data_IF_993317273171
#
_entry.id   IF_993317273171
#
_cell.length_a   1.000
_cell.length_b   1.000
_cell.length_c   1.000
_cell.angle_alpha   90.00
_cell.angle_beta   90.00
_cell.angle_gamma   90.00
#
_symmetry.space_group_name_H-M   'P 1'
#
loop_
_entity.id
_entity.type
_entity.pdbx_description
1 polymer ?
#
# COMPACT_ATOMS: atom_id res chain seq x y z
N UNK A 1 -0.20 -20.21 -16.43
CA UNK A 1 -0.35 -20.22 -14.70
C UNK A 1 1.05 -20.13 -13.97
N UNK A 2 1.24 -18.65 -13.63
CA UNK A 2 2.90 -18.27 -12.45
C UNK A 2 2.39 -19.03 -11.19
N UNK A 3 3.29 -19.82 -10.62
CA UNK A 3 3.13 -20.38 -9.70
C UNK A 3 3.16 -19.08 -8.49
N UNK A 4 1.58 -18.20 -7.74
CA UNK A 4 2.12 -17.36 -7.12
C UNK A 4 2.56 -17.92 -5.39
N UNK A 5 3.20 -19.38 -5.14
CA UNK A 5 3.76 -19.88 -4.18
C UNK A 5 4.76 -19.33 -3.92
N UNK A 6 5.73 -18.25 -5.06
CA UNK A 6 6.97 -17.69 -4.52
C UNK A 6 7.37 -17.19 -3.07
N UNK A 7 6.67 -17.43 -1.78
CA UNK A 7 7.47 -17.62 -0.55
C UNK A 7 8.78 -18.57 -0.94
N UNK A 8 9.57 -17.83 -1.22
CA UNK A 8 11.13 -18.50 -0.81
C UNK A 8 11.26 -18.53 0.06
N UNK A 9 11.51 -19.73 1.02
CA UNK A 9 12.48 -19.88 2.63
C UNK A 9 13.31 -19.97 2.17
N UNK A 10 14.47 -18.87 2.62
CA UNK A 10 15.80 -18.29 2.31
C UNK A 10 16.50 -18.71 3.57
N UNK A 11 15.74 -19.01 4.24
CA UNK A 11 16.93 -19.65 5.34
C UNK A 11 16.15 -19.61 6.87
N UNK A 12 15.86 -20.18 7.99
CA UNK A 12 15.47 -20.39 9.05
C UNK A 12 16.04 -19.74 9.79
N UNK A 13 15.52 -18.68 10.60
CA UNK A 13 13.75 -18.11 11.14
C UNK A 13 13.24 -16.97 9.96
N UNK A 14 13.94 -17.01 8.73
CA UNK A 14 13.57 -15.73 8.01
C UNK A 14 12.70 -16.86 6.39
N UNK A 15 11.30 -15.84 6.76
CA UNK A 15 10.51 -16.08 5.25
C UNK A 15 10.89 -14.69 4.32
N UNK A 16 10.56 -15.01 2.91
CA UNK A 16 10.52 -13.94 1.72
C UNK A 16 8.94 -14.13 0.71
N UNK A 17 8.48 -12.81 1.52
CA UNK A 17 6.93 -12.92 0.44
C UNK A 17 7.90 -11.77 -0.77
N UNK A 18 7.69 -12.52 -1.86
CA UNK A 18 7.75 -11.75 -3.11
C UNK A 18 6.01 -11.22 -3.05
N UNK A 19 6.05 -9.95 -3.10
CA UNK A 19 4.89 -9.32 -3.49
C UNK A 19 4.08 -8.61 -4.52
N UNK A 20 3.89 -9.19 -5.55
CA UNK A 20 3.46 -9.21 -6.94
C UNK A 20 2.01 -8.51 -6.35
N UNK A 21 1.87 -7.33 -6.51
CA UNK A 21 0.26 -7.14 -6.64
C UNK A 21 -0.23 -7.40 -8.00
N UNK A 22 -0.78 -8.26 -8.15
CA UNK A 22 -0.86 -8.73 -9.71
C UNK A 22 -2.21 -8.29 -9.88
N UNK A 23 -3.28 -7.73 -11.15
CA UNK A 23 -3.92 -6.99 -11.33
C UNK A 23 -5.17 -8.66 -11.53
N UNK A 24 -4.93 -9.19 -11.20
CA UNK A 24 -5.38 -11.06 -11.58
C UNK A 24 -5.77 -11.77 -10.57
N UNK A 25 -5.11 -11.33 -8.98
CA UNK A 25 -5.86 -12.02 -7.61
C UNK A 25 -7.65 -12.27 -7.99
N UNK A 26 -7.91 -13.11 -7.70
CA UNK A 26 -9.59 -12.84 -8.10
C UNK A 26 -9.94 -12.12 -6.67
N UNK A 27 -11.40 -11.83 -6.24
CA UNK A 27 -11.60 -11.03 -5.28
C UNK A 27 -11.84 -12.42 -4.32
N UNK A 28 -11.12 -12.64 -2.97
CA UNK A 28 -11.36 -13.46 -2.28
C UNK A 28 -10.21 -13.83 -1.88
N UNK A 29 -8.83 -13.94 -2.97
CA UNK A 29 -7.91 -14.99 -3.33
C UNK A 29 -6.84 -14.79 -2.34
N UNK A 30 -6.44 -13.38 -2.32
CA UNK A 30 -5.45 -12.76 -1.08
C UNK A 30 -5.35 -12.93 -0.19
N UNK A 31 -6.82 -12.95 0.34
CA UNK A 31 -7.05 -12.85 2.09
C UNK A 31 -6.95 -14.50 2.39
N UNK A 32 -7.22 -15.43 1.76
CA UNK A 32 -6.90 -16.77 1.86
C UNK A 32 -5.68 -17.45 2.05
N UNK A 33 -4.89 -16.39 0.63
CA UNK A 33 -3.49 -16.60 0.77
C UNK A 33 -2.54 -16.29 1.85
N UNK A 34 -3.08 -15.00 2.23
CA UNK A 34 -2.32 -14.51 3.54
C UNK A 34 -2.78 -15.45 5.51
N UNK A 35 -3.74 -15.87 5.19
CA UNK A 35 -4.15 -17.03 5.80
C UNK A 35 -3.33 -18.14 5.80
N UNK A 36 -3.20 -18.70 5.20
CA UNK A 36 -2.54 -19.98 4.74
C UNK A 36 -0.72 -19.74 5.25
N UNK A 37 -0.50 -18.35 4.35
CA UNK A 37 0.86 -18.10 4.77
C UNK A 37 1.45 -17.94 5.93
N UNK A 38 -0.01 -17.41 7.10
CA UNK A 38 0.49 -16.68 8.50
C UNK A 38 0.51 -18.38 8.99
N UNK A 39 -0.62 -18.91 9.14
CA UNK A 39 -0.37 -20.15 9.44
C UNK A 39 0.42 -20.78 9.44
N UNK A 40 1.37 -21.45 8.48
CA UNK A 40 2.60 -22.16 8.08
C UNK A 40 3.67 -21.25 8.97
N UNK A 41 3.46 -20.11 8.80
CA UNK A 41 4.84 -19.06 8.98
C UNK A 41 4.55 -19.64 10.85
N UNK A 42 3.12 -19.28 11.71
CA UNK A 42 3.34 -19.36 13.18
C UNK A 42 3.22 -21.09 13.48
N UNK A 43 3.36 -22.00 12.59
CA UNK A 43 3.02 -23.24 13.26
C UNK A 43 5.02 -23.79 12.97
N UNK A 44 5.66 -23.02 12.04
CA UNK A 44 6.99 -22.96 11.61
C UNK A 44 8.00 -22.50 12.81
N UNK A 45 6.82 -21.92 13.51
CA UNK A 45 7.87 -20.61 14.65
C UNK A 45 9.11 -19.35 13.70
N UNK A 46 8.44 -19.14 12.97
CA UNK A 46 9.48 -18.01 11.93
C UNK A 46 9.28 -16.61 12.72
N UNK A 47 10.32 -16.27 12.68
CA UNK A 47 10.42 -14.75 13.71
C UNK A 47 10.60 -13.70 12.81
N UNK A 48 11.07 -13.57 11.20
CA UNK A 48 11.29 -12.54 10.70
C UNK A 48 10.71 -12.83 9.37
N UNK A 49 9.85 -11.97 8.85
CA UNK A 49 9.56 -11.47 7.07
C UNK A 49 9.99 -10.57 6.83
N UNK A 50 10.37 -10.90 5.26
CA UNK A 50 10.86 -9.95 4.40
C UNK A 50 9.79 -9.95 3.55
N UNK A 51 8.76 -8.64 2.99
CA UNK A 51 7.88 -8.52 2.26
C UNK A 51 8.51 -7.28 1.37
N UNK A 52 8.90 -8.32 0.00
CA UNK A 52 9.59 -7.60 -0.62
C UNK A 52 8.89 -6.79 -2.20
N UNK A 53 8.84 -5.54 -2.51
CA UNK A 53 7.83 -4.84 -3.19
C UNK A 53 8.47 -3.63 -4.16
N UNK A 54 10.41 -4.52 -3.85
CA UNK A 54 10.74 -3.20 -5.13
C UNK A 54 10.96 -3.47 -6.75
N UNK A 55 10.27 -4.48 -6.93
CA UNK A 55 9.65 -4.17 -8.50
C UNK A 55 8.04 -4.18 -8.55
N UNK A 56 7.88 -3.58 -7.83
CA UNK A 56 5.89 -3.90 -7.34
C UNK A 56 5.53 -2.67 -7.83
N UNK A 57 4.78 -2.26 -9.34
CA UNK A 57 4.26 -1.74 -10.03
C UNK A 57 2.78 -1.09 -8.95
N UNK A 58 2.34 -1.55 -8.49
CA UNK A 58 1.00 -1.21 -7.78
C UNK A 58 -0.20 -2.42 -8.63
N UNK A 59 -1.34 -1.69 -7.94
CA UNK A 59 -2.47 -2.60 -8.42
C UNK A 59 -3.75 -2.16 -7.23
N UNK A 60 -4.11 -2.93 -6.89
CA UNK A 60 -5.25 -2.66 -5.77
C UNK A 60 -4.75 -2.42 -4.04
N UNK A 61 -5.05 -0.99 -4.03
CA UNK A 61 -4.33 -0.98 -2.62
C UNK A 61 -5.09 -1.69 -1.54
N UNK A 62 -6.24 -2.24 -1.48
CA UNK A 62 -7.03 -2.81 -0.70
C UNK A 62 -6.22 -4.13 -0.04
N UNK A 63 -5.58 -5.00 -1.25
CA UNK A 63 -4.26 -5.87 -0.82
C UNK A 63 -3.39 -5.46 0.35
N UNK A 64 -3.05 -3.87 0.24
CA UNK A 64 -1.96 -3.28 0.76
C UNK A 64 -2.66 -3.66 2.41
N UNK A 65 -3.65 -3.15 2.50
CA UNK A 65 -4.98 -3.14 3.57
C UNK A 65 -4.47 -4.50 4.41
N UNK A 66 -4.98 -5.30 3.89
CA UNK A 66 -5.25 -6.86 3.65
C UNK A 66 -4.18 -7.02 4.53
N UNK A 67 -2.60 -7.04 3.90
CA UNK A 67 -1.35 -7.12 4.37
C UNK A 67 -1.19 -6.53 5.68
N UNK A 68 -1.58 -5.54 5.80
CA UNK A 68 -1.08 -4.52 7.08
C UNK A 68 -2.03 -5.34 8.11
N UNK A 69 -3.60 -5.69 7.85
CA UNK A 69 -3.92 -5.97 8.87
C UNK A 69 -3.39 -7.50 9.59
N UNK A 70 -3.02 -8.32 8.35
CA UNK A 70 -2.46 -9.46 8.92
C UNK A 70 -1.05 -9.42 9.75
N UNK A 71 -0.49 -8.45 9.34
CA UNK A 71 0.88 -7.81 10.05
C UNK A 71 0.63 -7.23 11.38
N UNK A 72 -0.87 -7.19 12.06
CA UNK A 72 -1.50 -6.58 13.30
C UNK A 72 -0.93 -4.77 13.40
N UNK A 73 -0.90 -4.49 12.39
CA UNK A 73 -0.71 -3.26 12.30
C UNK A 73 -1.59 -2.39 13.04
N UNK A 74 -1.24 -1.07 14.25
CA UNK A 74 -2.87 -0.42 14.77
C UNK A 74 -3.65 -0.23 13.86
N UNK A 75 -5.07 0.07 14.00
CA UNK A 75 -6.19 0.14 13.93
C UNK A 75 -6.08 1.94 13.57
N UNK A 76 -5.30 2.31 14.26
CA UNK A 76 -5.64 4.14 13.90
C UNK A 76 -3.98 4.32 13.10
N UNK A 77 -3.69 3.91 12.75
CA UNK A 77 -2.26 4.08 11.23
C UNK A 77 -3.36 5.90 10.91
N UNK A 78 -1.93 6.60 10.33
CA UNK A 78 -2.24 7.37 9.64
C UNK A 78 -2.58 7.31 8.28
N UNK A 79 -3.62 7.56 7.35
CA UNK A 79 -4.04 7.39 6.79
C UNK A 79 -3.72 7.99 5.39
N UNK A 80 -3.34 8.11 4.12
CA UNK A 80 -3.23 9.05 3.27
C UNK A 80 -4.44 10.10 3.08
N UNK A 81 -4.38 11.72 2.67
CA UNK A 81 -5.54 12.15 2.09
C UNK A 81 -5.53 12.68 1.09
N UNK A 82 -6.99 12.83 0.90
CA UNK A 82 -6.71 12.62 -0.83
C UNK A 82 -7.79 14.09 -1.46
N UNK A 83 -7.46 14.56 -2.84
CA UNK A 83 -8.12 15.49 -3.05
C UNK A 83 -8.23 15.07 -4.61
N UNK A 84 -9.67 15.23 -4.94
CA UNK A 84 -10.50 14.74 -6.19
C UNK A 84 -10.45 16.28 -7.06
N UNK A 85 -10.06 16.05 -8.61
CA UNK A 85 -10.31 16.81 -9.59
C UNK A 85 -11.52 16.73 -10.14
N UNK A 86 -13.16 17.40 -9.12
CA UNK A 86 -14.29 17.28 -9.51
C UNK A 86 -14.43 18.26 -10.74
N UNK A 87 -14.53 17.49 -11.97
CA UNK A 87 -14.79 17.91 -13.24
C UNK A 87 -16.04 17.11 -13.97
N UNK A 88 -16.15 18.07 -15.32
CA UNK A 88 -17.25 17.18 -15.92
C UNK A 88 -17.15 15.61 -16.16
N UNK A 89 -16.08 15.48 -16.74
CA UNK A 89 -15.00 14.07 -16.88
C UNK A 89 -15.13 13.10 -15.82
N UNK A 90 -14.64 13.36 -14.26
CA UNK A 90 -15.13 13.17 -13.38
C UNK A 90 -16.47 12.68 -13.14
N UNK A 91 -17.83 13.66 -13.20
CA UNK A 91 -18.73 13.29 -12.69
C UNK A 91 -19.12 12.20 -13.80
N UNK A 92 -18.57 12.21 -15.28
CA UNK A 92 -19.21 11.47 -16.00
C UNK A 92 -18.60 9.95 -15.91
N UNK A 93 -17.26 9.79 -15.46
CA UNK A 93 -16.99 8.45 -15.46
C UNK A 93 -16.96 7.34 -14.03
N UNK A 94 -17.64 8.41 -12.98
CA UNK A 94 -18.28 7.91 -11.56
C UNK A 94 -19.50 8.91 -11.27
N UNK A 95 -20.63 8.63 -11.80
CA UNK A 95 -21.73 9.56 -11.59
C UNK A 95 -22.07 9.59 -10.04
N UNK A 96 -22.34 8.36 -9.37
CA UNK A 96 -22.73 8.09 -8.20
C UNK A 96 -22.07 8.25 -6.88
N UNK A 97 -20.34 8.51 -7.12
CA UNK A 97 -19.38 8.88 -6.39
C UNK A 97 -19.54 10.32 -6.24
N UNK A 98 -19.77 10.71 -7.42
CA UNK A 98 -19.54 12.50 -7.74
C UNK A 98 -20.92 12.95 -7.11
N UNK A 99 -22.36 11.87 -7.00
CA UNK A 99 -23.26 12.42 -6.90
C UNK A 99 -23.35 12.50 -5.20
N UNK A 100 -22.64 11.56 -4.28
CA UNK A 100 -22.26 11.27 -2.65
C UNK A 100 -21.82 12.15 -2.27
N UNK A 101 -20.54 12.76 -2.95
CA UNK A 101 -19.46 14.25 -3.23
C UNK A 101 -20.71 15.66 -2.87
N UNK A 102 -21.26 15.17 -3.87
CA UNK A 102 -21.79 16.80 -3.96
C UNK A 102 -22.89 16.90 -2.72
N UNK A 103 -23.58 16.02 -2.35
CA UNK A 103 -24.19 15.92 -1.13
C UNK A 103 -23.99 16.15 0.09
N UNK A 104 -22.63 15.45 0.04
CA UNK A 104 -22.24 15.66 1.41
C UNK A 104 -21.17 17.44 1.71
N UNK A 105 -20.78 18.16 0.34
CA UNK A 105 -20.28 19.36 0.39
C UNK A 105 -21.89 20.43 0.42
N UNK A 106 -22.98 20.12 -0.19
CA UNK A 106 -23.87 20.55 0.13
C UNK A 106 -24.28 20.85 1.14
N UNK A 107 -24.65 19.53 2.06
CA UNK A 107 -24.78 19.70 3.95
C UNK A 107 -23.66 20.43 4.33
N UNK A 108 -22.61 20.56 3.86
CA UNK A 108 -21.74 21.23 4.92
C UNK A 108 -21.51 22.50 4.59
N UNK A 109 -21.74 22.92 3.67
CA UNK A 109 -21.65 24.53 2.83
C UNK A 109 -22.75 25.23 2.69
N UNK A 110 -24.70 24.84 2.91
CA UNK A 110 -25.03 25.39 3.27
C UNK A 110 -26.24 25.00 2.01
N UNK A 111 -25.93 24.18 1.18
CA UNK A 111 -26.67 24.11 -0.18
C UNK A 111 -26.16 24.51 -1.28
N UNK A 112 -24.22 24.82 -0.68
CA UNK A 112 -23.17 25.66 -2.40
C UNK A 112 -23.41 24.23 -3.08
N UNK A 113 -23.23 24.15 -4.28
CA UNK A 113 -22.73 23.26 -5.51
C UNK A 113 -20.90 23.16 -5.20
N UNK A 114 -21.16 21.90 -5.47
CA UNK A 114 -19.79 21.57 -5.66
C UNK A 114 -19.11 21.76 -6.99
N UNK A 115 -17.70 23.17 -6.21
CA UNK A 115 -17.32 23.58 -7.38
C UNK A 115 -16.39 22.35 -8.13
N UNK A 116 -16.51 22.96 -9.69
CA UNK A 116 -15.50 22.16 -10.64
C UNK A 116 -13.81 22.55 -10.02
N UNK A 117 -13.18 22.23 -9.31
CA UNK A 117 -11.76 22.33 -8.55
C UNK A 117 -11.25 21.44 -8.38
N UNK A 118 -9.88 21.47 -7.36
CA UNK A 118 -9.31 19.95 -7.23
C UNK A 118 -9.58 20.48 -5.94
N UNK A 119 -10.45 19.56 -4.59
CA UNK A 119 -10.27 19.85 -3.49
C UNK A 119 -10.45 18.54 -2.59
N UNK A 120 -9.76 18.88 -1.49
CA UNK A 120 -9.71 17.94 -0.28
C UNK A 120 -10.68 17.32 0.91
N UNK A 121 -10.92 16.10 0.28
CA UNK A 121 -12.23 15.42 0.65
C UNK A 121 -12.61 15.32 1.67
N UNK A 122 -11.87 15.36 2.98
CA UNK A 122 -11.65 15.45 4.17
C UNK A 122 -12.52 16.46 4.90
N UNK A 123 -12.18 17.96 3.72
CA UNK A 123 -12.46 19.44 4.30
C UNK A 123 -14.27 19.32 4.30
N UNK A 124 -14.59 18.76 3.44
CA UNK A 124 -16.23 18.49 3.62
C UNK A 124 -17.01 16.61 4.29
N UNK A 125 -16.08 16.37 3.91
CA UNK A 125 -17.22 14.41 3.66
C UNK A 125 -16.69 14.11 5.45
N UNK A 126 -17.60 14.31 6.37
CA UNK A 126 -17.59 13.62 7.75
C UNK A 126 -17.73 12.06 7.39
N UNK A 127 -16.48 11.43 8.55
CA UNK A 127 -16.47 10.25 9.28
C UNK A 127 -17.80 9.90 9.62
N UNK A 128 -19.00 8.47 9.41
CA UNK A 128 -19.58 8.47 10.01
C UNK A 128 -19.73 7.95 11.59
N UNK A 129 -18.46 7.60 11.92
CA UNK A 129 -18.55 7.69 13.26
C UNK A 129 -16.85 8.36 13.67
N UNK A 130 -17.06 8.69 15.18
CA UNK A 130 -15.92 8.25 15.55
C UNK A 130 -14.51 6.90 16.08
N UNK A 131 -15.68 6.29 15.74
CA UNK A 131 -14.79 4.76 16.13
C UNK A 131 -14.73 4.72 14.38
N UNK A 132 -14.34 4.84 13.38
CA UNK A 132 -14.14 4.21 12.06
C UNK A 132 -12.73 4.39 12.27
N UNK A 133 -11.94 3.16 12.52
CA UNK A 133 -10.45 2.74 12.14
C UNK A 133 -10.06 2.90 10.69
N UNK A 134 -8.67 2.76 10.76
CA UNK A 134 -8.33 2.89 9.57
C UNK A 134 -8.45 1.38 7.93
N UNK A 135 -8.70 0.76 8.64
CA UNK A 135 -9.30 -0.95 8.83
C UNK A 135 -10.28 -0.84 8.28
N UNK A 136 -11.54 -0.21 8.42
CA UNK A 136 -12.77 -0.09 8.82
C UNK A 136 -13.27 -1.10 6.97
N UNK A 137 -12.83 -0.33 5.88
CA UNK A 137 -13.35 -0.91 4.55
C UNK A 137 -12.99 -2.53 4.49
N UNK A 138 -11.67 -2.41 4.90
CA UNK A 138 -11.63 -4.49 4.75
C UNK A 138 -12.31 -5.56 5.82
N UNK A 139 -13.02 -4.53 7.09
CA UNK A 139 -13.73 -5.55 8.28
C UNK A 139 -14.74 -5.29 8.06
N UNK A 140 -15.65 -4.83 7.03
CA UNK A 140 -17.33 -4.50 6.88
C UNK A 140 -16.99 -5.84 5.67
N UNK A 141 -18.19 -6.60 6.42
CA UNK A 141 -18.44 -7.88 5.69
C UNK A 141 -18.82 -7.83 4.05
N UNK A 142 -19.90 -6.58 3.97
CA UNK A 142 -20.24 -6.21 2.53
C UNK A 142 -18.97 -5.62 1.45
N UNK A 143 -17.88 -5.95 2.21
CA UNK A 143 -16.38 -5.37 1.18
C UNK A 143 -16.15 -6.62 0.65
N UNK A 144 -16.22 -6.30 -1.06
CA UNK A 144 -15.22 -6.98 -2.16
C UNK A 144 -13.99 -7.97 -0.90
N UNK A 145 -13.39 -6.86 -0.31
CA UNK A 145 -11.73 -6.93 0.33
C UNK A 145 -12.19 -7.62 1.84
N UNK A 146 -13.28 -8.26 2.06
CA UNK A 146 -13.56 -8.23 3.45
C UNK A 146 -12.54 -9.38 3.97
N UNK A 147 -12.04 -8.80 4.95
CA UNK A 147 -11.00 -9.90 6.05
C UNK A 147 -11.73 -10.46 7.27
N UNK A 148 -11.72 -11.30 8.01
CA UNK A 148 -12.77 -11.49 9.15
C UNK A 148 -11.76 -11.00 10.35
N UNK A 149 -12.29 -10.92 11.53
CA UNK A 149 -11.48 -9.94 12.40
C UNK A 149 -10.94 -11.25 13.52
N UNK A 150 -11.43 -12.65 13.20
CA UNK A 150 -10.48 -13.68 14.20
C UNK A 150 -9.44 -14.57 12.94
N UNK A 151 -9.01 -13.57 12.35
CA UNK A 151 -7.33 -14.04 11.14
C UNK A 151 -6.70 -14.61 11.88
N UNK A 152 -5.39 -15.33 10.78
CA UNK A 152 -3.66 -15.06 11.85
C UNK A 152 -3.29 -14.34 11.50
N UNK A 153 -2.84 -13.91 12.77
CA UNK A 153 -1.76 -12.98 12.72
C UNK A 153 -0.47 -13.17 12.66
N UNK A 154 0.21 -12.44 12.25
CA UNK A 154 2.14 -12.70 12.37
C UNK A 154 2.41 -11.88 13.19
N UNK A 155 3.47 -11.50 13.90
CA UNK A 155 3.77 -11.17 15.49
C UNK A 155 5.20 -11.01 15.05
N UNK A 156 5.88 -11.40 14.47
CA UNK A 156 7.28 -11.04 14.33
C UNK A 156 7.90 -9.82 13.71
N UNK A 157 9.17 -9.74 13.37
CA UNK A 157 9.48 -8.96 12.61
C UNK A 157 9.67 -8.79 11.28
N UNK A 158 9.21 -7.71 10.85
CA UNK A 158 8.96 -7.33 9.18
C UNK A 158 9.65 -6.94 8.86
N UNK A 159 10.18 -6.97 7.48
CA UNK A 159 11.37 -5.87 6.80
C UNK A 159 10.47 -5.51 5.30
N UNK A 160 10.15 -3.96 4.87
CA UNK A 160 9.68 -3.56 3.70
C UNK A 160 10.98 -3.51 2.71
N UNK A 161 10.90 -4.26 1.86
CA UNK A 161 12.11 -3.94 0.77
C UNK A 161 11.80 -2.85 -0.20
N UNK A 162 12.07 -1.73 -0.39
CA UNK A 162 11.43 -0.47 -1.51
C UNK A 162 12.63 -0.12 -2.57
N UNK A 163 12.32 -0.33 -3.68
CA UNK A 163 13.36 0.24 -4.85
C UNK A 163 12.47 1.09 -5.94
N UNK A 164 13.72 1.65 -7.01
CA UNK A 164 13.20 2.22 -7.78
C UNK A 164 11.47 1.46 -8.68
N UNK A 165 11.20 0.62 -8.69
CA UNK A 165 10.15 -0.64 -9.14
C UNK A 165 8.87 0.07 -8.57
N UNK A 166 9.32 0.28 -7.09
CA UNK A 166 7.75 0.55 -6.45
C UNK A 166 7.38 1.62 -6.46
N UNK A 167 6.11 1.60 -7.24
CA UNK A 167 5.04 2.17 -7.75
C UNK A 167 3.42 2.27 -7.69
N UNK A 168 2.52 2.74 -7.89
CA UNK A 168 0.85 3.20 -7.55
C UNK A 168 0.93 2.46 -6.48
N UNK A 169 -0.25 1.73 -6.44
CA UNK A 169 -0.44 1.62 -4.80
C UNK A 169 0.97 0.77 -3.98
N UNK A 170 1.41 -0.11 -4.20
CA UNK A 170 2.99 -0.10 -3.69
C UNK A 170 3.79 0.86 -2.81
N UNK A 171 3.59 2.27 -3.68
CA UNK A 171 4.30 3.51 -3.07
C UNK A 171 3.25 4.02 -1.59
N UNK A 172 2.14 3.66 -2.00
CA UNK A 172 0.88 4.23 -1.21
C UNK A 172 1.01 3.36 0.07
N UNK A 173 1.58 1.88 0.21
CA UNK A 173 1.91 0.59 1.12
C UNK A 173 3.14 1.10 1.87
N UNK A 174 4.00 1.26 1.01
CA UNK A 174 5.36 1.73 1.78
C UNK A 174 5.40 3.55 2.22
N UNK A 175 4.58 4.25 2.17
CA UNK A 175 4.31 5.71 2.48
C UNK A 175 3.82 5.47 3.97
N UNK A 176 2.57 4.23 3.87
CA UNK A 176 1.83 4.16 5.36
C UNK A 176 2.93 3.38 6.18
N UNK A 177 3.78 2.57 5.87
CA UNK A 177 4.85 1.75 6.48
C UNK A 177 5.76 2.45 6.95
N UNK A 178 6.36 3.40 6.09
CA UNK A 178 7.22 4.73 6.64
C UNK A 178 6.92 5.32 7.62
N UNK A 179 5.91 6.33 7.06
CA UNK A 179 5.14 7.50 8.05
C UNK A 179 4.37 7.53 9.01
N UNK A 180 3.98 5.67 9.31
CA UNK A 180 3.58 5.09 10.81
C UNK A 180 4.19 4.50 11.31
N UNK A 181 5.76 4.07 10.87
CA UNK A 181 7.02 3.66 11.37
C UNK A 181 6.27 2.22 11.94
N UNK A 182 6.01 1.55 10.66
CA UNK A 182 5.16 -0.17 11.30
C UNK A 182 6.19 -0.79 11.09
N UNK A 183 7.37 -0.71 10.18
CA UNK A 183 7.82 -1.78 9.76
C UNK A 183 9.76 -1.07 9.40
N UNK A 184 10.80 -1.59 9.16
CA UNK A 184 11.90 -1.29 8.56
C UNK A 184 11.51 -1.16 7.13
N UNK A 185 11.96 -0.01 6.53
CA UNK A 185 11.96 -0.31 5.11
C UNK A 185 13.57 -0.18 4.28
N UNK A 186 13.94 -0.94 3.71
CA UNK A 186 15.11 -1.38 3.22
C UNK A 186 15.48 -1.33 1.54
N UNK A 187 16.27 -0.36 0.75
CA UNK A 187 16.88 -0.95 -0.41
C UNK A 187 16.64 0.45 -1.12
N UNK A 188 15.82 0.79 -2.17
CA UNK A 188 16.67 2.36 -2.79
C UNK A 188 15.77 3.09 -2.63
N UNK A 189 15.63 4.34 -2.73
CA UNK A 189 14.92 5.36 -3.07
C UNK A 189 13.89 4.83 -4.19
N UNK A 190 12.71 5.16 -4.06
CA UNK A 190 11.22 4.90 -5.09
C UNK A 190 10.94 5.96 -6.34
N UNK A 191 10.92 5.39 -7.18
CA UNK A 191 10.84 6.63 -8.18
C UNK A 191 9.20 6.82 -8.32
N UNK A 192 8.33 6.49 -7.43
CA UNK A 192 7.11 7.13 -6.87
C UNK A 192 7.35 8.06 -5.97
N UNK A 193 6.22 9.28 -6.06
CA UNK A 193 6.41 10.18 -5.41
C UNK A 193 5.23 9.74 -3.96
N UNK A 194 5.70 9.85 -2.49
CA UNK A 194 4.83 9.30 -1.32
C UNK A 194 3.21 10.43 -1.75
N UNK A 195 3.57 11.48 -1.99
CA UNK A 195 2.71 12.43 -2.02
C UNK A 195 2.42 12.74 -4.02
N UNK A 196 1.37 12.01 -4.65
CA UNK A 196 1.08 11.43 -6.26
C UNK A 196 0.01 11.89 -6.43
N UNK A 197 -0.60 12.08 -7.89
CA UNK A 197 -1.44 12.06 -9.36
C UNK A 197 -1.79 10.77 -8.71
N UNK A 198 -2.79 10.11 -9.17
CA UNK A 198 -3.28 8.77 -9.33
C UNK A 198 -4.58 8.59 -9.68
N UNK A 199 -5.60 7.55 -9.54
CA UNK A 199 -6.79 7.00 -10.00
C UNK A 199 -7.11 7.63 -11.86
N UNK A 200 -7.28 6.62 -12.49
CA UNK A 200 -6.98 7.47 -13.98
C UNK A 200 -8.05 7.16 -14.78
N UNK A 201 -8.52 8.14 -15.05
CA UNK A 201 -9.66 8.38 -16.34
C UNK A 201 -9.42 7.88 -17.98
N UNK A 202 -9.47 7.10 -18.44
CA UNK A 202 -9.30 6.20 -19.63
C UNK A 202 -10.38 6.82 -21.13
N UNK A 203 -9.80 7.82 -21.34
CA UNK A 203 -10.56 8.48 -22.69
C UNK A 203 -10.17 8.19 -23.75
N UNK A 204 -11.21 8.19 -24.90
CA UNK A 204 -10.76 7.82 -26.38
C UNK A 204 -10.98 9.22 -26.90
N UNK A 205 -10.05 9.68 -27.73
CA UNK A 205 -10.55 10.60 -28.55
C UNK A 205 -11.34 10.76 -29.70
N UNK A 206 -12.40 11.81 -29.74
CA UNK A 206 -13.26 11.25 -30.60
C UNK A 206 -13.15 11.15 -32.41
N UNK A 207 -11.97 12.23 -32.34
CA UNK A 207 -11.54 12.16 -34.05
C UNK A 207 -10.54 11.69 -34.12
N UNK A 208 -9.62 10.88 -33.18
CA UNK A 208 -8.24 10.60 -33.74
C UNK A 208 -8.25 9.12 -33.24
N UNK A 209 -9.04 8.94 -32.31
CA UNK A 209 -8.90 7.25 -31.85
C UNK A 209 -8.18 7.28 -30.96
N UNK A 210 -7.06 8.13 -30.35
CA UNK A 210 -6.13 8.15 -29.34
C UNK A 210 -6.73 7.68 -27.95
N UNK A 211 -6.22 7.13 -27.43
CA UNK A 211 -6.49 6.44 -25.92
C UNK A 211 -5.63 7.14 -24.82
N UNK A 212 -6.17 8.06 -24.58
CA UNK A 212 -5.26 8.93 -23.36
C UNK A 212 -5.66 8.78 -21.49
N UNK A 213 -4.68 9.06 -20.93
CA UNK A 213 -4.54 8.65 -19.40
C UNK A 213 -4.64 9.95 -18.96
N UNK A 214 -5.89 10.19 -17.76
CA UNK A 214 -5.41 11.48 -17.17
C UNK A 214 -6.28 11.01 -15.60
N UNK A 215 -5.26 11.62 -14.64
CA UNK A 215 -5.16 11.36 -13.38
C UNK A 215 -6.40 11.99 -12.91
N UNK A 216 -6.97 12.13 -11.94
CA UNK A 216 -8.73 12.71 -11.16
C UNK A 216 -8.06 12.62 -9.52
N UNK A 217 -7.32 12.35 -9.02
CA UNK A 217 -6.93 12.31 -7.58
C UNK A 217 -5.62 12.80 -7.42
N UNK A 218 -5.41 13.24 -6.49
CA UNK A 218 -4.17 13.68 -5.18
C UNK A 218 -4.10 13.30 -4.23
N UNK A 219 -3.53 12.14 -4.27
CA UNK A 219 -2.93 11.45 -2.63
C UNK A 219 -1.99 12.14 -2.10
N UNK A 220 -2.47 12.44 -1.03
CA UNK A 220 -0.72 13.58 0.27
C UNK A 220 -0.78 12.27 1.16
N UNK A 221 0.69 12.11 1.61
CA UNK A 221 1.13 11.23 2.57
C UNK A 221 0.53 11.79 4.00
N UNK A 222 0.80 11.05 4.99
CA UNK A 222 0.50 11.21 6.47
C UNK A 222 1.68 12.57 6.69
N UNK A 223 3.04 11.99 7.02
CA UNK A 223 4.00 12.81 6.64
C UNK A 223 3.81 14.26 5.89
N UNK A 224 3.05 15.40 7.08
CA UNK A 224 3.16 16.71 5.87
C UNK A 224 4.21 17.78 5.84
N UNK A 225 4.82 17.13 6.99
CA UNK A 225 6.56 17.96 6.59
C UNK A 225 7.68 17.25 5.66
N UNK A 226 7.20 16.02 4.90
CA UNK A 226 8.04 15.68 3.86
C UNK A 226 7.01 15.62 2.71
N UNK A 227 6.06 16.53 2.33
CA UNK A 227 5.47 16.42 0.92
C UNK A 227 5.57 16.88 -0.11
N UNK A 228 6.77 17.11 0.48
CA UNK A 228 7.96 18.08 -1.11
C UNK A 228 8.55 17.02 -1.54
N UNK A 229 8.82 15.84 -0.63
CA UNK A 229 9.71 14.90 -1.33
C UNK A 229 9.81 13.86 -2.80
N UNK A 230 10.19 14.04 -3.54
CA UNK A 230 10.11 13.51 -5.16
C UNK A 230 10.58 11.81 -4.55
N UNK A 231 10.73 11.34 -4.07
CA UNK A 231 11.03 9.91 -3.43
C UNK A 231 11.05 9.29 -1.93
N UNK A 232 10.25 8.13 -2.25
CA UNK A 232 10.53 7.77 -0.41
C UNK A 232 11.98 7.20 -0.06
N UNK A 233 12.14 7.60 0.61
CA UNK A 233 13.89 7.44 1.16
C UNK A 233 13.28 6.29 2.25
N UNK A 234 13.60 5.15 2.02
CA UNK A 234 13.94 3.89 2.68
C UNK A 234 14.69 4.71 4.43
N UNK A 235 14.07 3.85 5.63
CA UNK A 235 15.36 3.81 6.57
C UNK A 235 16.76 3.32 6.48
N UNK A 236 16.72 2.27 5.93
CA UNK A 236 18.07 1.83 5.41
C UNK A 236 18.46 1.97 4.06
N UNK A 237 19.06 2.81 3.08
CA UNK A 237 19.39 2.86 1.72
C UNK A 237 20.45 1.78 1.92
N UNK A 238 20.59 0.95 0.94
CA UNK A 238 21.60 -0.09 0.30
C UNK A 238 21.34 0.46 -1.04
N UNK A 239 22.56 0.77 -1.45
CA UNK A 239 23.12 0.58 -3.08
C UNK A 239 23.77 -0.67 -3.46
N UNK A 240 23.00 -1.61 -4.48
CA UNK A 240 23.62 -2.70 -4.87
C UNK A 240 24.89 -2.17 -6.35
N UNK A 241 25.87 -2.51 -5.76
CA UNK A 241 26.79 -2.30 -7.42
C UNK A 241 26.64 -3.12 -8.24
N UNK A 242 27.32 -2.84 -9.51
CA UNK A 242 27.43 -3.68 -10.31
C UNK A 242 28.18 -5.02 -10.08
N UNK A 243 28.56 -5.22 -9.58
CA UNK A 243 29.24 -6.80 -9.27
C UNK A 243 27.80 -7.62 -8.79
N UNK A 244 27.49 -7.21 -8.07
CA UNK A 244 26.23 -7.61 -7.30
C UNK A 244 25.30 -8.45 -8.19
N UNK A 245 25.01 -7.30 -9.13
CA UNK A 245 23.88 -7.47 -10.56
C UNK A 245 24.82 -8.52 -11.04
N UNK A 246 25.92 -8.65 -11.53
CA UNK A 246 27.11 -9.40 -12.04
C UNK A 246 26.90 -11.03 -11.41
N UNK A 247 27.42 -10.98 -10.78
CA UNK A 247 27.08 -12.29 -9.70
C UNK A 247 26.08 -12.80 -9.00
N UNK A 248 25.11 -12.09 -9.09
CA UNK A 248 23.69 -12.53 -8.64
C UNK A 248 23.50 -12.46 -7.37
N UNK A 249 24.11 -11.65 -6.37
CA UNK A 249 23.98 -11.53 -5.30
C UNK A 249 23.12 -10.39 -5.04
N UNK A 250 22.21 -10.64 -3.71
CA UNK A 250 20.77 -9.53 -3.06
C UNK A 250 21.68 -8.91 -1.81
N UNK A 251 22.22 -7.70 -2.49
CA UNK A 251 22.32 -7.63 -0.71
C UNK A 251 21.69 -6.62 0.31
N UNK A 252 20.36 -5.84 -0.86
CA UNK A 252 19.24 -5.32 0.07
C UNK A 252 18.90 -7.00 0.98
N UNK A 253 18.63 -7.97 0.42
CA UNK A 253 17.76 -9.00 1.47
C UNK A 253 19.21 -9.77 2.40
N UNK A 254 20.21 -9.68 1.90
CA UNK A 254 21.68 -10.21 2.41
C UNK A 254 21.99 -8.51 3.79
N UNK A 255 21.54 -7.92 3.64
CA UNK A 255 21.42 -6.66 5.01
C UNK A 255 20.47 -7.12 5.66
N UNK A 256 19.32 -7.61 5.46
CA UNK A 256 18.09 -7.98 6.21
C UNK A 256 18.56 -9.49 7.22
N UNK A 257 18.65 -10.15 6.25
CA UNK A 257 19.51 -11.63 6.90
C UNK A 257 20.75 -11.37 7.78
N UNK A 258 20.97 -10.35 7.93
CA UNK A 258 22.47 -10.14 8.70
C UNK A 258 21.88 -9.31 10.00
N UNK A 259 21.53 -8.76 10.06
CA UNK A 259 20.41 -7.85 10.71
C UNK A 259 19.58 -8.19 11.65
N UNK A 260 18.53 -9.28 10.98
CA UNK A 260 17.62 -10.35 11.81
C UNK A 260 18.36 -11.09 12.99
N UNK A 261 19.54 -11.61 12.54
CA UNK A 261 20.05 -12.42 13.55
C UNK A 261 21.06 -11.76 14.63
N UNK A 262 21.46 -10.65 14.13
CA UNK A 262 22.24 -9.79 15.23
C UNK A 262 20.47 -9.76 16.56
N UNK A 263 19.71 -9.56 16.45
CA UNK A 263 18.82 -8.49 17.32
C UNK A 263 18.27 -10.37 18.03
N UNK A 264 18.28 -11.31 17.39
CA UNK A 264 17.81 -12.24 18.27
C UNK A 264 18.41 -13.04 19.02
N UNK A 265 20.04 -12.26 19.69
CA UNK A 265 20.51 -13.02 20.53
C UNK A 265 20.61 -12.00 21.12
N UNK A 266 20.02 -11.11 21.40
CA UNK A 266 20.05 -9.82 22.57
C UNK A 266 18.50 -10.07 23.27
N UNK A 267 17.86 -10.74 23.25
CA UNK A 267 16.45 -11.36 23.84
C UNK A 267 16.50 -12.25 25.04
N UNK A 268 18.08 -12.64 25.27
CA UNK A 268 18.10 -13.14 26.25
C UNK A 268 19.06 -12.98 27.42
N UNK A 269 18.35 -12.27 27.94
CA UNK A 269 18.53 -11.21 29.65
C UNK A 269 17.81 -11.16 30.10
#
# INVERSE_FOLDING_TARGET
>A
MVDLRMARMLSFPVNLLAYPVAWYMGIGYFENFLEDMFEDMNERGVKTLIVDVRGNGGGSSAYGDQLLYYLDAPSNIRGLSVAIRFSPLYREFFPEKYAGYAADYAKKYSGRKLPDSLIVTSDFVEKDSSDETYFSYIVDPESDYHVKPDRTVFKGKVYLLVGDGTYSSAIILSTLVKDNRLFTTVGQPTRGRPSHYGETLVLKLPNSGIVCRISCKKFFRPDKERDADDSLIPDVVVWPPFDDYRYGRDRVFEWVLQNAKGEIHDRHD
#
